data_IF_421044859643
#
_entry.id   IF_421044859643
#
_cell.length_a   1.000
_cell.length_b   1.000
_cell.length_c   1.000
_cell.angle_alpha   90.00
_cell.angle_beta   90.00
_cell.angle_gamma   90.00
#
_symmetry.space_group_name_H-M   'P 1'
#
loop_
_entity.id
_entity.type
_entity.pdbx_description
1 polymer ?
#
# COMPACT_ATOMS: atom_id res chain seq x y z
N UNK A 1 -79.67 -27.13 -38.13
CA UNK A 1 -78.80 -27.60 -37.09
C UNK A 1 -77.45 -27.64 -37.03
N UNK A 2 -76.63 -26.49 -36.86
CA UNK A 2 -75.43 -25.87 -36.17
C UNK A 2 -74.24 -27.01 -35.86
N UNK A 3 -73.38 -26.80 -35.83
CA UNK A 3 -72.21 -27.33 -36.04
C UNK A 3 -71.71 -27.51 -34.72
N UNK A 4 -70.49 -28.40 -34.53
CA UNK A 4 -69.76 -28.40 -33.26
C UNK A 4 -68.20 -27.76 -33.15
N UNK A 5 -68.33 -26.89 -32.02
CA UNK A 5 -67.53 -26.12 -31.77
C UNK A 5 -66.59 -27.25 -30.67
N UNK A 6 -65.39 -26.51 -30.24
CA UNK A 6 -64.66 -26.42 -28.84
C UNK A 6 -63.84 -27.46 -28.68
N UNK A 7 -62.52 -27.88 -28.13
CA UNK A 7 -61.60 -27.04 -27.56
C UNK A 7 -60.00 -27.02 -28.15
N UNK A 8 -59.23 -26.28 -28.40
CA UNK A 8 -57.98 -26.32 -27.78
C UNK A 8 -57.63 -26.80 -26.35
N UNK A 9 -56.76 -27.78 -26.19
CA UNK A 9 -56.41 -27.72 -24.62
C UNK A 9 -54.79 -26.84 -24.54
N UNK A 10 -54.51 -25.82 -23.78
CA UNK A 10 -53.36 -24.98 -23.64
C UNK A 10 -53.14 -26.06 -22.44
N UNK A 11 -51.65 -26.26 -22.54
CA UNK A 11 -50.93 -27.05 -21.15
C UNK A 11 -49.95 -25.42 -20.59
N UNK A 12 -50.58 -25.26 -19.54
CA UNK A 12 -49.32 -24.68 -18.59
C UNK A 12 -48.51 -25.10 -18.21
N UNK A 13 -47.26 -25.02 -18.55
CA UNK A 13 -45.80 -25.56 -17.53
C UNK A 13 -45.68 -24.80 -16.59
N UNK A 14 -45.71 -24.76 -15.29
CA UNK A 14 -44.95 -23.72 -14.02
C UNK A 14 -43.33 -23.86 -14.27
N UNK A 15 -42.32 -22.91 -14.64
CA UNK A 15 -40.74 -23.58 -14.14
C UNK A 15 -40.82 -22.29 -13.22
N UNK A 16 -40.14 -23.59 -12.07
CA UNK A 16 -39.51 -23.22 -10.53
C UNK A 16 -38.25 -22.48 -11.50
N UNK A 17 -38.53 -21.25 -10.76
CA UNK A 17 -37.17 -20.55 -10.58
C UNK A 17 -36.45 -20.90 -9.16
N UNK A 18 -35.31 -21.30 -9.49
CA UNK A 18 -34.69 -20.88 -8.26
C UNK A 18 -33.67 -19.90 -7.97
N UNK A 19 -34.32 -19.11 -7.15
CA UNK A 19 -33.69 -17.21 -6.59
C UNK A 19 -32.66 -17.78 -5.48
N UNK A 20 -31.54 -17.89 -5.95
CA UNK A 20 -30.30 -18.05 -4.99
C UNK A 20 -30.62 -16.58 -4.73
N UNK A 21 -30.97 -16.34 -2.86
CA UNK A 21 -31.06 -14.88 -2.26
C UNK A 21 -29.86 -15.14 -1.51
N UNK A 22 -29.07 -14.25 -2.29
CA UNK A 22 -27.50 -13.52 -1.22
C UNK A 22 -28.01 -13.27 -0.06
N UNK A 23 -27.24 -13.91 1.08
CA UNK A 23 -27.24 -13.62 2.57
C UNK A 23 -26.46 -12.27 2.83
N UNK A 24 -27.15 -11.34 3.40
CA UNK A 24 -27.00 -9.92 3.32
C UNK A 24 -25.33 -10.03 4.55
N UNK A 25 -24.20 -10.42 4.22
CA UNK A 25 -23.44 -10.18 5.21
C UNK A 25 -23.64 -8.60 6.28
N UNK A 26 -23.84 -9.37 7.63
CA UNK A 26 -24.34 -8.48 8.56
C UNK A 26 -22.69 -8.42 8.95
N UNK A 27 -22.81 -6.59 9.17
CA UNK A 27 -21.59 -5.78 10.14
C UNK A 27 -21.77 -6.47 11.17
N UNK A 28 -20.88 -6.92 11.93
CA UNK A 28 -20.75 -7.35 13.25
C UNK A 28 -20.01 -6.33 14.05
N UNK A 29 -20.25 -6.05 15.53
CA UNK A 29 -19.75 -5.06 16.45
C UNK A 29 -18.66 -5.44 16.85
N UNK A 30 -17.76 -3.97 17.20
CA UNK A 30 -17.00 -3.65 18.24
C UNK A 30 -16.15 -4.69 19.32
N UNK A 31 -15.77 -5.87 18.97
CA UNK A 31 -15.47 -6.80 19.89
C UNK A 31 -14.00 -7.98 18.72
N UNK A 32 -13.68 -8.41 19.49
CA UNK A 32 -12.56 -9.50 18.69
C UNK A 32 -13.65 -9.86 17.50
N UNK A 33 -13.04 -10.59 16.28
CA UNK A 33 -14.24 -10.87 15.23
C UNK A 33 -13.97 -12.46 15.71
N UNK A 34 -14.98 -13.21 15.43
CA UNK A 34 -15.43 -13.92 16.36
C UNK A 34 -14.66 -15.44 15.56
N UNK A 35 -13.73 -15.71 16.20
CA UNK A 35 -12.78 -16.94 16.13
C UNK A 35 -10.97 -16.98 16.12
N UNK A 36 -10.76 -15.41 16.50
CA UNK A 36 -9.71 -14.84 16.76
C UNK A 36 -8.88 -14.64 15.93
N UNK A 37 -9.48 -13.92 14.81
CA UNK A 37 -8.38 -13.70 13.13
C UNK A 37 -8.51 -11.98 13.77
N UNK A 38 -7.14 -11.73 12.89
CA UNK A 38 -6.72 -10.17 12.64
C UNK A 38 -6.76 -9.69 11.57
N UNK A 39 -7.27 -8.69 10.71
CA UNK A 39 -7.15 -7.72 10.33
C UNK A 39 -5.56 -7.24 9.94
N UNK A 40 -4.69 -7.59 9.05
CA UNK A 40 -3.90 -6.52 8.38
C UNK A 40 -4.45 -5.93 7.38
N UNK A 41 -4.05 -4.54 7.56
CA UNK A 41 -4.70 -3.84 5.96
C UNK A 41 -3.58 -2.52 5.90
N UNK A 42 -3.26 -1.91 4.88
CA UNK A 42 -2.61 -0.94 4.32
C UNK A 42 -3.66 0.36 3.41
N UNK A 43 -2.99 1.48 3.74
CA UNK A 43 -4.01 2.66 3.22
C UNK A 43 -2.99 3.59 3.10
N UNK A 44 -2.42 4.00 1.47
CA UNK A 44 -2.03 5.38 1.37
C UNK A 44 -3.17 6.12 1.03
N UNK A 45 -3.39 6.85 2.58
CA UNK A 45 -4.32 7.83 3.18
C UNK A 45 -3.72 9.39 2.43
N UNK A 46 -3.05 9.68 2.35
CA UNK A 46 -2.45 10.64 1.48
C UNK A 46 -2.17 12.31 2.30
N UNK A 47 -2.31 11.95 3.77
CA UNK A 47 -2.10 12.56 4.83
C UNK A 47 -0.45 13.39 4.66
N UNK A 48 -0.02 13.79 3.41
CA UNK A 48 0.92 14.58 3.59
C UNK A 48 0.46 15.91 3.23
N UNK A 49 1.61 16.62 3.56
CA UNK A 49 1.69 18.31 3.37
C UNK A 49 2.88 18.72 2.59
N UNK A 50 2.19 19.86 1.73
CA UNK A 50 3.68 20.30 0.82
C UNK A 50 4.93 21.13 1.74
N UNK A 51 4.31 21.49 2.96
CA UNK A 51 5.66 22.05 3.91
C UNK A 51 5.52 21.55 5.15
N UNK A 52 6.77 21.11 5.61
CA UNK A 52 6.97 20.18 7.17
C UNK A 52 6.77 21.01 8.09
N UNK A 53 5.84 20.01 9.10
CA UNK A 53 4.73 19.94 9.99
C UNK A 53 3.75 20.92 9.73
N UNK A 54 2.94 20.83 8.40
CA UNK A 54 1.74 20.76 7.77
C UNK A 54 0.80 20.01 8.62
N UNK A 55 0.88 18.84 8.47
CA UNK A 55 0.36 17.53 8.52
C UNK A 55 -0.35 17.81 9.79
N UNK A 56 0.63 17.78 11.09
CA UNK A 56 0.65 18.52 12.62
C UNK A 56 -0.42 19.18 12.70
N UNK A 57 0.11 20.55 12.09
CA UNK A 57 -0.85 21.78 12.36
C UNK A 57 -2.11 21.17 12.01
N UNK A 58 -2.74 20.55 10.66
CA UNK A 58 -4.10 20.11 10.31
C UNK A 58 -4.76 19.05 11.34
N UNK A 59 -4.24 17.79 11.84
CA UNK A 59 -4.24 17.26 12.42
C UNK A 59 -3.92 17.32 14.45
N UNK A 60 -4.28 18.82 14.78
CA UNK A 60 -4.25 19.15 15.97
C UNK A 60 -5.49 19.78 16.05
N UNK A 61 -6.20 19.87 15.00
CA UNK A 61 -8.04 20.36 15.34
C UNK A 61 -8.35 18.91 14.80
N UNK A 62 -10.10 18.81 15.49
CA UNK A 62 -10.70 17.72 14.86
C UNK A 62 -11.56 18.18 13.16
N UNK A 63 -11.10 19.50 12.14
CA UNK A 63 -12.04 19.47 11.20
C UNK A 63 -10.82 19.81 9.70
N UNK A 64 -9.94 19.09 9.80
CA UNK A 64 -9.60 18.62 8.38
C UNK A 64 -10.27 17.64 7.91
N UNK A 65 -10.85 17.85 6.98
CA UNK A 65 -11.87 17.22 6.40
C UNK A 65 -10.83 15.58 5.74
N UNK A 66 -9.94 15.89 4.96
CA UNK A 66 -9.64 14.60 4.53
C UNK A 66 -9.25 13.58 5.39
N UNK A 67 -8.62 14.03 6.19
CA UNK A 67 -8.41 13.10 7.94
C UNK A 67 -9.42 12.88 8.46
N UNK A 68 -11.14 13.67 8.75
CA UNK A 68 -12.09 12.58 8.96
C UNK A 68 -12.64 11.52 8.01
N UNK A 69 -12.35 11.59 7.14
CA UNK A 69 -12.82 10.83 5.39
C UNK A 69 -11.89 9.35 5.44
N UNK A 70 -10.41 9.98 5.68
CA UNK A 70 -9.42 8.71 6.08
C UNK A 70 -9.83 8.06 7.07
N UNK A 71 -10.49 8.32 8.24
CA UNK A 71 -10.62 8.13 9.80
C UNK A 71 -12.00 7.38 9.11
N UNK A 72 -12.93 7.78 8.99
CA UNK A 72 -14.32 6.96 8.59
C UNK A 72 -13.75 5.80 7.49
N UNK A 73 -13.22 5.82 6.85
CA UNK A 73 -12.64 4.23 5.93
C UNK A 73 -11.83 3.65 6.90
N UNK A 74 -10.96 3.98 7.87
CA UNK A 74 -10.81 2.72 8.97
C UNK A 74 -11.32 2.46 9.71
N UNK A 75 -12.46 3.14 10.56
CA UNK A 75 -13.25 3.20 10.95
C UNK A 75 -14.13 1.98 11.03
N UNK A 76 -14.89 1.97 9.40
CA UNK A 76 -15.44 1.02 8.83
C UNK A 76 -14.69 -0.31 8.30
N UNK A 77 -13.69 -0.02 8.20
CA UNK A 77 -12.65 -1.68 7.84
C UNK A 77 -12.23 -2.03 9.11
N UNK A 78 -12.24 -1.23 10.30
CA UNK A 78 -12.03 -1.88 11.51
C UNK A 78 -10.54 -2.68 11.39
N UNK A 79 -9.32 -2.58 10.70
CA UNK A 79 -8.14 -3.24 10.81
C UNK A 79 -7.48 -3.35 12.48
N UNK A 80 -6.71 -4.24 12.50
CA UNK A 80 -5.81 -4.41 13.98
C UNK A 80 -4.44 -4.00 13.71
N UNK A 81 -4.19 -4.43 12.62
CA UNK A 81 -2.97 -3.46 12.36
C UNK A 81 -3.36 -3.32 10.91
N UNK A 82 -2.60 -1.87 10.93
CA UNK A 82 -2.68 -1.03 9.91
C UNK A 82 -1.22 -0.09 9.57
N UNK A 83 -0.99 -0.48 8.57
CA UNK A 83 0.17 0.02 7.82
C UNK A 83 -0.40 1.72 7.09
N UNK A 84 -0.48 3.06 7.21
CA UNK A 84 -0.49 4.02 6.48
C UNK A 84 0.10 4.66 5.85
N UNK A 85 0.27 4.74 4.43
CA UNK A 85 1.34 5.32 3.58
C UNK A 85 0.95 6.22 3.13
N UNK A 86 2.00 7.89 2.95
CA UNK A 86 2.36 9.33 2.70
C UNK A 86 1.39 9.68 3.73
N UNK A 87 2.13 9.57 5.06
CA UNK A 87 1.71 9.95 6.34
C UNK A 87 3.33 10.85 7.04
N UNK A 88 3.25 12.43 6.74
CA UNK A 88 4.09 12.47 7.09
C UNK A 88 5.00 12.14 8.28
N UNK A 89 6.51 12.24 8.26
CA UNK A 89 6.75 11.66 9.51
C UNK A 89 6.99 12.88 10.56
N UNK A 90 7.37 12.84 11.44
CA UNK A 90 7.52 14.01 12.80
C UNK A 90 8.43 12.92 13.84
N UNK A 91 9.63 13.41 14.34
CA UNK A 91 10.49 12.90 14.90
C UNK A 91 9.90 12.87 16.32
N UNK A 92 8.74 13.23 17.06
CA UNK A 92 8.20 13.31 17.89
C UNK A 92 7.23 12.61 18.02
N UNK A 93 6.73 11.81 16.93
CA UNK A 93 5.09 11.03 16.48
C UNK A 93 4.14 11.63 17.15
N UNK A 94 4.17 13.32 17.00
CA UNK A 94 2.91 13.93 16.78
C UNK A 94 1.51 14.02 16.10
N UNK A 95 2.11 13.48 14.95
CA UNK A 95 0.88 13.27 14.19
C UNK A 95 0.37 12.16 14.40
N UNK A 96 0.72 10.96 14.29
CA UNK A 96 0.40 10.26 14.86
C UNK A 96 -0.71 9.77 15.86
N UNK A 97 -0.04 10.75 17.11
CA UNK A 97 -1.18 10.48 18.28
C UNK A 97 -1.91 11.62 18.27
N UNK A 98 -2.24 12.54 17.09
CA UNK A 98 -3.27 13.51 17.00
C UNK A 98 -4.23 12.91 15.89
N UNK A 99 -3.64 12.29 15.17
CA UNK A 99 -4.50 11.17 14.17
C UNK A 99 -5.45 10.25 15.21
N UNK A 100 -5.21 9.78 15.78
CA UNK A 100 -5.76 8.97 16.71
C UNK A 100 -6.28 9.31 17.45
N UNK A 101 -5.90 10.64 18.13
CA UNK A 101 -7.23 11.23 19.05
C UNK A 101 -7.88 12.01 18.72
N UNK A 102 -8.07 13.04 17.68
CA UNK A 102 -8.70 14.00 16.98
C UNK A 102 -9.65 13.20 16.13
N UNK A 103 -8.95 12.44 15.39
CA UNK A 103 -10.15 11.56 14.44
C UNK A 103 -10.21 9.96 14.45
N UNK A 104 -9.24 9.45 14.71
CA UNK A 104 -9.57 7.59 14.86
C UNK A 104 -10.29 7.07 16.36
N UNK A 105 -10.20 8.48 17.63
CA UNK A 105 -11.19 7.77 18.52
C UNK A 105 -12.65 8.45 18.67
N UNK A 106 -12.55 9.40 17.44
CA UNK A 106 -14.41 9.87 17.41
C UNK A 106 -15.27 9.66 16.16
N UNK A 107 -16.38 9.22 16.40
CA UNK A 107 -16.91 8.03 15.03
C UNK A 107 -17.26 9.04 13.73
N UNK A 108 -16.47 9.32 12.88
CA UNK A 108 -16.91 9.80 11.44
C UNK A 108 -18.44 9.26 10.65
N UNK A 109 -19.59 9.98 10.41
CA UNK A 109 -20.98 9.81 9.89
C UNK A 109 -21.08 8.07 9.97
N UNK A 110 -21.36 8.32 11.51
CA UNK A 110 -22.07 6.88 12.07
C UNK A 110 -21.16 5.80 11.82
N UNK A 111 -20.08 5.95 11.41
CA UNK A 111 -19.33 4.61 11.87
C UNK A 111 -18.54 4.36 13.41
N UNK A 112 -18.21 3.86 13.99
CA UNK A 112 -17.90 3.50 15.67
C UNK A 112 -16.27 3.67 15.44
N UNK A 113 -15.91 4.55 16.73
CA UNK A 113 -14.64 5.28 16.90
C UNK A 113 -13.83 3.95 16.79
N UNK A 114 -12.60 4.03 16.85
CA UNK A 114 -11.34 3.10 16.43
C UNK A 114 -10.38 3.33 17.32
N UNK A 115 -9.32 2.48 18.71
CA UNK A 115 -8.60 2.84 19.17
C UNK A 115 -7.37 1.94 18.97
N UNK A 116 -5.75 2.37 18.54
CA UNK A 116 -4.80 1.72 18.76
C UNK A 116 -4.09 2.16 19.68
N UNK A 117 -3.62 1.49 20.71
CA UNK A 117 -2.91 1.25 21.85
C UNK A 117 -1.36 1.56 21.59
N UNK A 118 -0.85 1.28 20.07
CA UNK A 118 0.62 0.25 19.80
C UNK A 118 0.48 1.35 18.20
N UNK A 119 1.34 2.47 18.14
CA UNK A 119 2.09 3.18 17.01
C UNK A 119 3.03 3.11 17.17
N UNK A 120 3.64 3.00 15.85
CA UNK A 120 5.30 2.93 15.20
C UNK A 120 5.15 4.10 13.85
N UNK A 121 6.41 4.94 14.25
CA UNK A 121 7.21 5.31 13.09
C UNK A 121 8.34 5.45 13.03
N UNK A 122 9.26 6.08 11.72
CA UNK A 122 10.37 5.82 11.98
C UNK A 122 10.95 6.83 10.82
N UNK A 123 12.42 7.27 10.45
CA UNK A 123 12.52 8.22 9.61
C UNK A 123 12.43 7.56 8.31
N UNK A 124 12.64 8.43 7.14
CA UNK A 124 12.04 8.37 5.62
C UNK A 124 13.17 8.79 4.80
N UNK A 125 13.31 8.34 3.61
CA UNK A 125 14.60 8.80 2.76
C UNK A 125 13.97 9.99 1.89
N UNK A 126 12.63 10.36 2.00
CA UNK A 126 11.99 11.19 1.18
C UNK A 126 12.13 12.48 1.86
N UNK A 127 12.62 13.05 0.64
CA UNK A 127 13.13 14.80 1.41
C UNK A 127 14.64 14.93 2.22
N UNK A 128 14.66 13.78 2.24
CA UNK A 128 16.64 14.07 2.84
C UNK A 128 17.70 14.28 1.65
N UNK A 129 18.05 15.32 2.15
CA UNK A 129 19.20 15.53 1.03
C UNK A 129 20.04 14.55 1.10
N UNK A 130 20.79 14.24 -0.07
CA UNK A 130 21.90 13.00 -0.64
C UNK A 130 22.72 13.85 -0.57
N UNK A 131 22.93 15.30 -1.28
CA UNK A 131 24.39 16.16 -1.17
C UNK A 131 24.86 15.47 -2.63
N UNK A 132 24.31 14.70 -3.92
CA UNK A 132 24.53 14.52 -4.98
C UNK A 132 23.43 15.26 -5.93
N UNK A 133 24.30 15.35 -7.44
CA UNK A 133 23.14 15.30 -8.33
C UNK A 133 22.75 14.27 -9.07
N UNK A 134 21.43 13.69 -8.43
CA UNK A 134 20.80 12.80 -8.72
C UNK A 134 20.28 12.68 -9.96
N UNK A 135 20.23 13.76 -10.62
CA UNK A 135 19.09 13.63 -11.93
C UNK A 135 20.38 14.23 -13.02
N UNK A 136 21.25 14.51 -12.51
CA UNK A 136 22.09 14.45 -13.92
C UNK A 136 21.85 16.30 -14.51
N UNK A 137 21.15 17.35 -13.94
CA UNK A 137 21.15 18.36 -14.14
C UNK A 137 22.06 19.07 -14.31
N UNK A 138 23.53 18.87 -13.78
CA UNK A 138 24.45 19.62 -13.38
C UNK A 138 24.37 20.13 -12.19
N UNK A 139 23.45 20.02 -11.39
CA UNK A 139 23.42 20.86 -9.76
C UNK A 139 23.30 19.84 -8.67
N UNK A 140 23.57 20.37 -7.50
CA UNK A 140 23.43 19.05 -6.16
C UNK A 140 22.77 20.75 -5.52
N UNK A 141 21.28 20.47 -5.24
CA UNK A 141 20.38 20.77 -4.33
C UNK A 141 20.26 20.28 -2.77
N UNK A 142 20.74 20.93 -2.15
CA UNK A 142 20.45 20.29 -0.68
C UNK A 142 19.54 21.45 0.55
N UNK A 143 18.80 22.17 0.13
CA UNK A 143 18.21 22.87 0.91
C UNK A 143 16.80 22.82 0.20
N UNK A 144 15.66 22.57 1.76
CA UNK A 144 14.34 22.73 1.05
C UNK A 144 13.59 23.57 0.93
N UNK A 145 12.92 23.59 0.23
CA UNK A 145 12.35 24.96 -1.00
C UNK A 145 13.36 25.27 -2.23
N UNK A 146 14.26 25.30 -2.22
CA UNK A 146 14.74 25.31 -3.60
C UNK A 146 14.31 24.75 -4.73
N UNK A 147 14.10 25.24 -6.33
CA UNK A 147 14.15 24.04 -6.92
C UNK A 147 14.95 23.03 -7.04
N UNK A 148 14.48 21.79 -7.71
CA UNK A 148 15.42 20.61 -7.84
C UNK A 148 15.74 19.56 -6.80
N UNK A 149 15.11 20.64 -5.76
CA UNK A 149 15.61 19.79 -4.13
C UNK A 149 14.95 18.26 -4.01
N UNK A 150 13.98 18.01 -4.47
CA UNK A 150 13.47 16.52 -4.45
C UNK A 150 14.13 15.60 -5.16
N UNK A 151 14.27 16.73 -6.42
CA UNK A 151 15.44 15.50 -7.71
C UNK A 151 16.58 15.08 -7.26
N UNK A 152 17.45 15.67 -6.04
CA UNK A 152 18.49 15.38 -5.49
C UNK A 152 18.36 14.40 -4.24
N UNK A 153 17.50 14.85 -3.19
CA UNK A 153 17.28 13.75 -2.08
C UNK A 153 17.30 12.40 -2.19
N UNK A 154 17.67 11.01 -1.10
CA UNK A 154 17.61 10.25 -1.72
C UNK A 154 16.44 9.22 -1.70
N UNK A 155 15.29 10.25 -1.32
CA UNK A 155 13.98 9.96 -2.42
C UNK A 155 12.94 11.72 -2.80
N UNK A 156 12.18 11.25 -3.32
CA UNK A 156 11.85 12.45 -3.33
C UNK A 156 10.56 13.09 -2.54
N UNK A 157 11.26 14.31 -2.46
CA UNK A 157 10.22 14.96 -0.87
C UNK A 157 10.84 16.89 -0.82
N UNK A 158 9.73 17.29 -0.40
CA UNK A 158 10.02 18.82 -0.39
C UNK A 158 10.84 19.41 0.94
N UNK A 159 10.59 18.24 1.63
CA UNK A 159 11.40 18.68 3.36
C UNK A 159 11.44 17.27 3.70
N UNK A 160 12.68 16.75 4.75
CA UNK A 160 12.70 15.50 5.15
C UNK A 160 11.69 14.59 5.97
N UNK A 161 11.28 13.92 5.42
CA UNK A 161 9.90 12.94 5.90
C UNK A 161 8.67 13.37 5.68
N UNK A 162 8.36 14.03 4.19
CA UNK A 162 7.35 14.16 3.49
C UNK A 162 7.19 12.27 2.94
N UNK A 163 5.88 12.42 2.70
CA UNK A 163 5.37 10.66 2.74
C UNK A 163 5.55 9.71 2.82
N UNK A 164 6.03 9.58 4.55
CA UNK A 164 6.37 8.54 5.07
C UNK A 164 5.38 7.89 5.72
N UNK A 165 5.58 7.06 6.92
CA UNK A 165 4.22 5.93 7.37
C UNK A 165 4.52 5.93 8.89
N UNK A 166 3.27 5.47 8.90
CA UNK A 166 2.93 5.49 10.20
C UNK A 166 2.21 4.22 10.66
N UNK A 167 2.87 2.90 11.39
CA UNK A 167 1.85 1.64 11.50
C UNK A 167 0.91 1.96 13.11
N UNK A 168 -0.36 1.88 13.03
CA UNK A 168 -1.64 1.21 14.29
C UNK A 168 -1.24 0.05 14.29
N UNK A 169 -1.46 -0.56 15.91
CA UNK A 169 -1.63 -1.76 16.05
C UNK A 169 -2.67 -1.88 17.03
N UNK A 170 -3.65 -2.58 17.34
CA UNK A 170 -4.46 -3.17 18.83
C UNK A 170 -2.88 -4.51 19.97
N UNK A 171 -2.71 -4.51 18.87
CA UNK A 171 -1.60 -5.92 18.88
C UNK A 171 -0.35 -5.25 19.53
N UNK A 172 0.60 -5.76 20.52
CA UNK A 172 1.88 -5.37 20.71
C UNK A 172 2.67 -4.84 20.41
N UNK A 173 3.53 -4.23 19.37
CA UNK A 173 4.92 -4.28 18.36
C UNK A 173 5.95 -4.42 19.43
N UNK A 174 6.76 -5.48 19.45
CA UNK A 174 7.91 -5.48 19.87
C UNK A 174 9.18 -4.66 19.21
N UNK A 175 8.92 -3.30 19.71
CA UNK A 175 9.94 -2.43 18.89
C UNK A 175 11.40 -2.57 19.12
N UNK A 176 11.55 -3.59 20.58
CA UNK A 176 12.90 -3.93 20.52
C UNK A 176 13.71 -5.01 19.41
N UNK A 177 12.74 -5.59 18.62
CA UNK A 177 12.99 -6.11 17.44
C UNK A 177 12.47 -5.71 16.67
N UNK A 178 12.34 -4.52 15.87
CA UNK A 178 12.28 -3.81 14.69
C UNK A 178 13.49 -3.79 14.09
N UNK A 179 13.36 -4.16 12.38
CA UNK A 179 13.92 -3.87 11.54
C UNK A 179 13.96 -2.47 10.67
N UNK A 180 14.58 -1.31 10.62
CA UNK A 180 15.14 -0.89 9.61
C UNK A 180 15.68 -0.89 8.55
N UNK A 181 15.48 -0.65 6.84
CA UNK A 181 16.14 -0.72 5.83
C UNK A 181 16.05 0.50 5.50
N UNK A 182 16.13 1.50 5.89
CA UNK A 182 16.06 3.15 5.43
C UNK A 182 17.84 3.21 4.20
N UNK A 183 18.77 2.98 5.01
CA UNK A 183 20.08 3.13 4.43
C UNK A 183 21.12 2.13 3.69
N UNK A 184 20.23 1.18 3.64
CA UNK A 184 20.42 -0.18 3.12
C UNK A 184 20.94 0.63 1.58
N UNK A 185 22.53 0.18 0.75
CA UNK A 185 22.76 1.01 -0.21
C UNK A 185 22.31 0.35 -1.66
N UNK A 186 21.81 0.56 -2.78
CA UNK A 186 21.26 0.50 -4.07
C UNK A 186 22.37 -1.02 -4.74
N UNK A 187 23.81 -0.36 -4.34
CA UNK A 187 24.93 -0.79 -5.12
C UNK A 187 25.10 -2.34 -4.48
N UNK A 188 24.81 -2.46 -3.29
CA UNK A 188 24.91 -3.48 -2.16
C UNK A 188 24.37 -4.67 -2.59
N UNK A 189 22.70 -4.86 -3.22
CA UNK A 189 21.96 -5.62 -3.75
C UNK A 189 23.10 -6.03 -4.92
N UNK A 190 23.02 -7.56 -4.56
CA UNK A 190 23.70 -8.17 -5.84
C UNK A 190 23.15 -8.80 -7.25
N UNK A 191 23.46 -8.15 -8.72
CA UNK A 191 22.85 -8.12 -10.09
C UNK A 191 21.54 -7.02 -9.55
N UNK A 192 21.93 -5.39 -9.26
CA UNK A 192 20.83 -4.47 -8.89
C UNK A 192 20.27 -4.10 -10.15
N UNK A 193 19.02 -3.55 -10.52
CA UNK A 193 18.81 -3.30 -11.64
C UNK A 193 19.24 -1.85 -11.85
N UNK A 194 20.34 -1.08 -11.87
CA UNK A 194 21.03 0.07 -12.14
C UNK A 194 20.66 0.85 -13.20
N UNK A 195 20.32 1.71 -14.01
CA UNK A 195 19.83 2.63 -14.42
C UNK A 195 21.10 2.84 -15.33
N UNK A 196 21.19 2.90 -16.84
CA UNK A 196 21.82 3.58 -17.76
C UNK A 196 21.29 4.77 -18.39
N UNK A 197 22.30 5.55 -19.09
CA UNK A 197 21.81 7.00 -19.85
C UNK A 197 21.61 5.88 -21.09
N UNK A 198 20.15 6.26 -21.96
CA UNK A 198 19.57 5.14 -23.31
C UNK A 198 20.38 5.86 -23.99
N UNK A 199 21.14 7.54 -24.18
CA UNK A 199 22.02 7.70 -25.47
C UNK A 199 23.41 7.22 -25.37
N UNK A 200 23.90 6.83 -24.46
CA UNK A 200 25.18 6.76 -24.60
C UNK A 200 25.39 5.25 -23.97
N UNK A 201 24.39 4.84 -23.22
CA UNK A 201 24.76 3.59 -23.02
C UNK A 201 25.67 3.42 -21.53
N UNK A 202 26.08 4.18 -21.31
CA UNK A 202 27.09 4.33 -19.92
C UNK A 202 25.94 3.95 -18.59
N UNK A 203 26.73 3.81 -17.46
CA UNK A 203 25.86 4.10 -16.54
C UNK A 203 25.40 5.46 -15.58
N UNK A 204 24.12 5.44 -15.81
CA UNK A 204 23.26 6.79 -15.41
C UNK A 204 23.76 7.45 -13.91
N UNK A 205 24.33 6.38 -12.88
CA UNK A 205 24.84 7.16 -11.82
C UNK A 205 26.16 7.03 -11.53
N UNK A 206 27.21 8.06 -11.53
CA UNK A 206 28.43 7.55 -11.32
C UNK A 206 28.96 7.32 -9.54
N UNK A 207 29.83 6.40 -9.53
CA UNK A 207 30.49 5.18 -8.80
C UNK A 207 30.70 6.09 -7.51
N UNK A 208 30.39 7.71 -6.93
CA UNK A 208 30.79 8.46 -5.95
C UNK A 208 29.24 8.26 -5.91
N UNK A 209 28.41 8.12 -6.21
CA UNK A 209 26.88 8.72 -6.15
C UNK A 209 26.79 6.78 -5.73
N UNK A 210 26.70 5.79 -6.16
CA UNK A 210 26.38 4.62 -5.82
C UNK A 210 27.27 4.47 -4.90
N UNK A 211 28.13 4.64 -4.29
CA UNK A 211 28.47 4.61 -2.85
C UNK A 211 27.67 5.00 -1.78
N UNK A 212 26.58 5.95 -1.90
CA UNK A 212 25.82 6.40 -0.93
C UNK A 212 24.65 6.01 -1.42
N UNK A 213 23.91 5.78 -2.74
CA UNK A 213 22.82 6.01 -3.01
C UNK A 213 21.78 4.69 -2.19
N UNK A 214 20.68 5.26 -1.67
CA UNK A 214 19.79 4.18 -0.81
C UNK A 214 19.32 3.20 -1.69
N UNK A 215 19.04 2.37 -1.89
CA UNK A 215 17.64 1.82 -2.27
C UNK A 215 16.49 1.92 -2.14
N UNK A 216 16.01 1.80 -0.94
CA UNK A 216 14.51 2.66 -0.07
C UNK A 216 14.44 4.04 -0.64
N UNK A 217 13.41 4.26 -1.31
CA UNK A 217 13.34 6.05 -1.62
C UNK A 217 12.38 6.33 -0.41
N UNK A 218 12.04 5.41 0.09
CA UNK A 218 11.09 6.38 1.66
C UNK A 218 12.11 5.10 2.51
N UNK A 219 11.29 3.96 3.15
CA UNK A 219 11.65 2.99 4.05
C UNK A 219 11.34 1.62 3.63
N UNK A 220 12.60 0.23 4.20
CA UNK A 220 11.05 -0.80 4.57
C UNK A 220 11.59 -1.12 5.56
N UNK A 221 10.27 -1.62 6.68
CA UNK A 221 10.26 -1.92 8.14
C UNK A 221 9.88 -3.73 7.93
N UNK A 222 10.96 -4.04 8.71
CA UNK A 222 9.90 -5.68 9.30
C UNK A 222 9.61 -5.27 10.49
N UNK A 223 8.55 -5.46 10.91
CA UNK A 223 7.75 -5.01 12.39
C UNK A 223 6.91 -6.25 12.99
N UNK A 224 7.70 -6.41 14.23
CA UNK A 224 6.98 -8.38 14.63
C UNK A 224 5.79 -7.53 15.71
N UNK A 225 4.63 -8.07 15.55
CA UNK A 225 3.27 -7.77 16.14
C UNK A 225 2.76 -9.29 17.01
N UNK A 226 2.69 -8.89 18.27
CA UNK A 226 1.98 -9.59 18.77
C UNK A 226 1.00 -9.95 19.07
N UNK A 227 0.29 -10.74 17.98
CA UNK A 227 -1.01 -11.57 17.50
C UNK A 227 -1.71 -12.03 18.48
N UNK A 228 -1.47 -12.79 19.37
CA UNK A 228 -1.67 -14.06 20.30
C UNK A 228 -0.45 -14.43 20.78
N UNK A 229 -0.70 -15.88 21.73
CA UNK A 229 0.10 -16.29 22.17
C UNK A 229 1.17 -17.29 21.78
N UNK A 230 1.43 -17.67 20.26
CA UNK A 230 2.35 -18.24 19.60
C UNK A 230 3.66 -16.74 19.31
N UNK A 231 4.57 -17.70 18.11
CA UNK A 231 5.10 -16.03 17.47
C UNK A 231 4.94 -15.38 17.18
N UNK A 232 5.54 -13.93 16.74
CA UNK A 232 4.89 -12.55 16.22
C UNK A 232 4.73 -12.92 14.76
N UNK A 233 3.93 -11.98 14.04
CA UNK A 233 3.71 -11.86 12.61
C UNK A 233 4.30 -10.95 12.26
N UNK A 234 5.13 -10.95 11.29
CA UNK A 234 6.01 -9.98 10.64
C UNK A 234 5.23 -8.79 9.83
N UNK A 235 5.34 -7.92 10.33
CA UNK A 235 4.46 -6.90 9.53
C UNK A 235 5.54 -6.17 8.91
N UNK A 236 5.79 -6.70 7.09
CA UNK A 236 7.25 -6.16 6.14
C UNK A 236 6.53 -5.20 6.02
N UNK A 237 6.55 -3.82 6.02
CA UNK A 237 5.85 -2.62 5.29
C UNK A 237 6.99 -1.96 4.49
N UNK A 238 6.53 -1.20 3.42
CA UNK A 238 7.41 -0.54 2.23
C UNK A 238 6.18 0.46 1.81
N UNK A 239 7.01 1.41 1.02
CA UNK A 239 6.51 2.44 0.11
C UNK A 239 7.54 2.71 -0.97
N UNK A 240 7.88 1.67 -1.67
CA UNK A 240 8.67 1.97 -3.17
C UNK A 240 8.20 2.83 -3.79
N UNK A 241 8.80 3.72 -4.75
CA UNK A 241 8.52 4.98 -5.30
C UNK A 241 8.05 4.58 -6.89
N UNK A 242 6.75 5.07 -7.10
CA UNK A 242 6.27 5.04 -8.12
C UNK A 242 7.00 5.14 -9.42
N UNK A 243 6.98 4.10 -10.30
CA UNK A 243 7.73 3.57 -11.47
C UNK A 243 7.34 4.87 -12.23
N UNK A 244 7.47 6.12 -11.93
CA UNK A 244 7.06 7.25 -12.66
C UNK A 244 7.92 8.18 -12.87
N UNK A 245 7.67 9.84 -13.54
CA UNK A 245 8.30 11.10 -13.31
C UNK A 245 9.83 11.03 -13.13
N UNK A 246 10.57 10.18 -14.14
CA UNK A 246 12.04 10.04 -14.51
C UNK A 246 12.16 10.30 -15.85
N UNK A 247 13.11 10.03 -16.49
CA UNK A 247 13.53 10.57 -17.78
C UNK A 247 13.44 9.31 -18.53
N UNK A 248 14.17 8.95 -19.76
CA UNK A 248 13.87 7.93 -20.56
C UNK A 248 15.11 6.64 -20.15
N UNK A 249 15.79 7.70 -19.38
CA UNK A 249 16.82 6.22 -17.99
C UNK A 249 16.54 5.29 -17.53
N UNK A 250 14.62 6.09 -16.99
CA UNK A 250 13.69 5.28 -16.37
C UNK A 250 13.99 4.26 -14.67
N UNK A 251 14.86 5.43 -13.85
CA UNK A 251 15.69 4.95 -13.01
C UNK A 251 14.58 4.64 -11.88
N UNK A 252 13.05 5.07 -11.91
CA UNK A 252 12.26 5.30 -11.06
C UNK A 252 11.75 3.51 -10.86
N UNK A 253 11.49 3.29 -12.74
CA UNK A 253 11.11 1.60 -12.71
C UNK A 253 11.93 0.84 -12.42
N UNK A 254 13.46 0.91 -12.43
CA UNK A 254 14.59 0.25 -12.08
C UNK A 254 14.68 -0.08 -10.72
N UNK A 255 14.26 1.07 -9.69
CA UNK A 255 14.16 1.65 -8.55
C UNK A 255 13.33 1.16 -7.76
N UNK A 256 11.78 1.04 -8.32
CA UNK A 256 10.49 0.38 -7.73
C UNK A 256 11.06 -1.26 -7.42
N UNK A 257 11.52 -1.44 -8.48
CA UNK A 257 11.59 -3.10 -9.50
C UNK A 257 12.51 -3.73 -7.88
N UNK A 258 13.56 -3.47 -7.66
CA UNK A 258 14.50 -3.73 -6.74
C UNK A 258 14.31 -3.84 -5.07
N UNK A 259 13.34 -2.19 -5.10
CA UNK A 259 12.43 -1.87 -3.71
C UNK A 259 11.70 -3.17 -3.27
N UNK A 260 10.91 -3.49 -4.38
CA UNK A 260 10.49 -4.92 -4.41
C UNK A 260 10.93 -5.96 -4.49
N UNK A 261 11.81 -6.26 -4.97
CA UNK A 261 12.78 -7.26 -4.74
C UNK A 261 13.66 -7.48 -3.44
N UNK A 262 14.16 -6.61 -2.60
CA UNK A 262 14.11 -6.66 -1.53
C UNK A 262 13.39 -6.94 -0.48
N UNK A 263 12.31 -7.24 -0.56
CA UNK A 263 11.27 -8.14 0.53
C UNK A 263 11.20 -9.37 -0.07
N UNK A 264 11.03 -9.95 -1.80
CA UNK A 264 11.44 -11.10 -1.69
C UNK A 264 12.41 -11.65 -1.41
N UNK A 265 13.76 -11.51 -1.59
CA UNK A 265 14.93 -11.42 -1.27
C UNK A 265 14.80 -11.89 0.31
N UNK A 266 14.55 -10.71 0.92
CA UNK A 266 14.36 -10.81 2.53
C UNK A 266 13.53 -12.17 3.28
N UNK A 267 12.53 -12.81 2.76
CA UNK A 267 11.31 -13.35 2.81
C UNK A 267 11.91 -14.97 2.22
N UNK A 268 13.31 -14.65 1.73
CA UNK A 268 13.62 -16.54 0.93
C UNK A 268 14.58 -16.64 2.09
N UNK A 269 14.75 -18.27 2.26
CA UNK A 269 16.08 -18.32 2.99
C UNK A 269 16.94 -18.73 2.15
N UNK A 270 18.20 -17.67 2.83
CA UNK A 270 19.39 -18.18 2.07
C UNK A 270 19.98 -17.17 0.93
N UNK A 271 18.79 -16.28 0.69
CA UNK A 271 18.78 -14.94 -0.15
C UNK A 271 18.81 -13.80 0.05
N UNK A 272 18.85 -13.41 1.09
CA UNK A 272 18.79 -12.34 2.16
C UNK A 272 20.30 -11.52 3.00
N UNK A 273 21.29 -12.48 2.65
CA UNK A 273 22.20 -12.32 3.02
C UNK A 273 23.48 -11.37 2.88
N UNK A 274 23.18 -10.67 2.24
CA UNK A 274 23.41 -9.11 1.34
C UNK A 274 22.91 -8.55 2.29
N UNK A 275 21.75 -8.40 2.65
CA UNK A 275 20.82 -7.81 3.66
C UNK A 275 21.36 -7.26 4.81
N UNK A 276 21.77 -6.03 5.60
CA UNK A 276 21.84 -5.35 6.29
C UNK A 276 20.97 -4.38 7.06
N UNK A 277 20.23 -4.42 8.14
CA UNK A 277 19.56 -3.16 8.44
C UNK A 277 20.60 -2.05 9.25
N UNK A 278 19.83 -0.63 9.60
CA UNK A 278 20.11 0.57 9.76
C UNK A 278 21.19 0.30 11.07
N UNK A 279 21.02 -0.81 12.02
CA UNK A 279 21.91 -1.15 13.12
C UNK A 279 23.33 -2.33 12.63
N UNK A 280 23.18 -2.51 11.78
CA UNK A 280 23.88 -3.34 11.05
C UNK A 280 23.58 -4.63 11.21
N UNK A 281 22.66 -4.93 11.23
CA UNK A 281 22.55 -6.68 11.48
C UNK A 281 22.05 -7.28 10.05
N UNK A 282 22.53 -8.65 9.76
CA UNK A 282 22.59 -8.75 8.66
C UNK A 282 21.74 -10.27 8.46
N UNK A 283 21.30 -10.43 7.32
CA UNK A 283 20.12 -11.51 6.88
C UNK A 283 18.97 -11.13 6.61
N UNK A 284 18.54 -12.13 5.99
CA UNK A 284 16.79 -11.84 6.07
C UNK A 284 15.76 -12.92 7.16
N UNK A 285 14.84 -12.54 6.58
CA UNK A 285 13.82 -13.58 7.63
C UNK A 285 14.16 -14.45 8.33
N UNK A 286 13.62 -14.93 9.05
CA UNK A 286 14.36 -16.43 9.92
C UNK A 286 13.44 -17.03 9.05
N UNK A 287 14.08 -18.96 8.94
CA UNK A 287 12.84 -19.72 8.45
C UNK A 287 11.80 -20.23 9.36
N UNK A 288 10.63 -20.32 8.76
CA UNK A 288 9.26 -20.54 9.95
C UNK A 288 8.34 -19.59 10.60
N UNK A 289 10.03 -18.26 10.12
CA UNK A 289 8.44 -16.79 10.63
C UNK A 289 7.62 -16.74 9.42
N UNK A 290 5.92 -16.30 10.36
CA UNK A 290 4.96 -15.82 9.78
C UNK A 290 5.13 -14.11 9.17
N UNK A 291 4.61 -13.94 8.31
CA UNK A 291 4.40 -12.65 7.91
C UNK A 291 3.32 -11.97 7.08
N UNK A 292 3.46 -10.81 7.09
CA UNK A 292 2.20 -10.18 6.26
C UNK A 292 3.36 -9.07 5.42
N UNK A 293 3.24 -8.94 4.27
CA UNK A 293 3.86 -7.79 3.44
C UNK A 293 2.94 -7.21 2.99
N UNK A 294 3.11 -5.35 3.55
CA UNK A 294 2.06 -4.52 3.44
C UNK A 294 2.64 -3.12 2.57
N UNK A 295 1.73 -2.86 2.00
CA UNK A 295 2.16 -1.05 1.31
C UNK A 295 1.31 -0.79 0.15
N UNK A 296 1.45 0.45 -0.34
CA UNK A 296 1.23 0.59 -1.76
C UNK A 296 2.79 0.32 -2.18
N UNK A 297 2.97 -0.56 -3.05
CA UNK A 297 4.01 -1.18 -4.12
C UNK A 297 4.31 -0.57 -5.55
N UNK A 298 3.42 0.34 -5.20
CA UNK A 298 3.50 1.16 -6.77
C UNK A 298 3.56 0.30 -7.69
N UNK A 299 3.50 -1.05 -8.31
CA UNK A 299 3.64 -1.51 -9.20
C UNK A 299 2.19 -2.98 -9.70
N UNK A 300 1.56 -2.30 -10.42
CA UNK A 300 0.39 -2.87 -11.09
C UNK A 300 1.55 -4.32 -12.56
N UNK A 301 0.81 -5.53 -11.74
CA UNK A 301 1.56 -7.02 -12.40
C UNK A 301 1.00 -6.65 -13.87
N UNK A 302 -0.12 -5.78 -14.82
CA UNK A 302 -1.21 -5.98 -15.84
C UNK A 302 -0.84 -4.86 -16.80
N UNK A 303 -1.03 -3.47 -15.91
CA UNK A 303 -1.43 -2.71 -16.60
C UNK A 303 -0.65 -1.15 -16.53
N UNK A 304 0.24 -0.96 -15.57
CA UNK A 304 0.74 0.12 -14.50
C UNK A 304 2.46 -0.23 -15.99
N UNK A 305 3.27 1.26 -15.94
CA UNK A 305 4.66 1.24 -16.80
C UNK A 305 5.34 1.21 -16.10
N UNK A 306 5.17 -0.14 -14.88
CA UNK A 306 6.93 -0.77 -14.21
C UNK A 306 6.86 -1.56 -14.90
N UNK A 307 8.30 -1.80 -14.24
CA UNK A 307 9.00 -3.18 -14.43
C UNK A 307 7.90 -4.42 -14.57
N UNK A 308 7.59 -5.05 -15.72
CA UNK A 308 6.62 -6.73 -15.51
C UNK A 308 7.11 -7.64 -14.04
N UNK A 309 7.96 -7.41 -13.97
CA UNK A 309 8.59 -8.45 -12.63
C UNK A 309 8.64 -7.50 -11.15
N UNK A 310 8.73 -6.49 -11.17
CA UNK A 310 8.49 -5.99 -10.20
C UNK A 310 7.81 -6.47 -9.19
N UNK A 311 6.14 -6.65 -8.95
CA UNK A 311 5.27 -6.97 -8.14
C UNK A 311 5.17 -8.37 -7.91
N UNK A 312 5.56 -9.04 -9.56
CA UNK A 312 5.46 -10.57 -9.93
C UNK A 312 5.74 -11.55 -8.80
N UNK A 313 7.48 -11.49 -8.91
CA UNK A 313 8.17 -11.75 -8.13
C UNK A 313 7.64 -12.51 -6.80
N UNK A 314 7.17 -11.12 -5.85
CA UNK A 314 6.13 -11.23 -4.72
C UNK A 314 5.36 -12.17 -4.81
N UNK A 315 4.19 -11.94 -5.55
CA UNK A 315 2.62 -12.85 -6.15
C UNK A 315 3.25 -13.91 -6.78
N UNK A 316 4.63 -14.28 -7.20
CA UNK A 316 4.86 -16.17 -7.28
C UNK A 316 5.41 -16.28 -6.29
N UNK A 317 6.13 -15.44 -5.02
CA UNK A 317 6.56 -15.97 -4.45
C UNK A 317 6.75 -17.68 -4.04
N UNK A 318 7.90 -18.48 -3.45
CA UNK A 318 7.21 -19.75 -3.02
C UNK A 318 6.43 -19.46 -1.46
N UNK A 319 7.01 -18.71 -1.03
CA UNK A 319 6.97 -18.24 0.55
C UNK A 319 5.56 -17.10 0.82
N UNK A 320 5.21 -16.55 -0.09
CA UNK A 320 4.23 -15.73 -0.27
C UNK A 320 2.90 -16.51 -0.88
N UNK A 321 1.58 -15.81 0.04
CA UNK A 321 0.63 -16.48 -0.56
C UNK A 321 0.49 -15.36 -1.53
N UNK A 322 0.42 -14.90 -2.67
CA UNK A 322 0.15 -13.80 -3.84
C UNK A 322 -0.90 -14.56 -5.12
N UNK A 323 -1.75 -15.31 -5.13
CA UNK A 323 -2.45 -15.32 -5.60
C UNK A 323 -4.34 -15.01 -5.03
N UNK A 324 -4.07 -14.67 -3.71
CA UNK A 324 -4.92 -13.47 -3.31
C UNK A 324 -5.22 -12.73 -3.91
N UNK A 325 -6.90 -12.10 -4.39
CA UNK A 325 -7.07 -11.23 -5.10
C UNK A 325 -8.47 -10.42 -4.45
N UNK A 326 -8.12 -9.72 -3.46
CA UNK A 326 -8.85 -8.50 -3.12
C UNK A 326 -9.48 -7.94 -3.98
N UNK A 327 -10.83 -7.79 -3.90
CA UNK A 327 -11.69 -6.81 -4.19
C UNK A 327 -12.50 -6.15 -4.05
N UNK A 328 -13.40 -5.08 -4.90
CA UNK A 328 -14.32 -4.20 -4.59
C UNK A 328 -15.41 -4.21 -5.78
N UNK A 329 -16.66 -3.29 -5.24
CA UNK A 329 -17.38 -3.49 -6.32
C UNK A 329 -17.27 -1.83 -7.39
N UNK A 330 -16.87 -1.05 -6.64
CA UNK A 330 -16.31 0.54 -7.04
C UNK A 330 -15.53 0.35 -8.20
N UNK A 331 -14.22 -0.41 -7.84
CA UNK A 331 -13.48 -0.07 -9.23
C UNK A 331 -14.07 -0.37 -10.60
N UNK A 332 -14.69 -1.55 -10.62
CA UNK A 332 -15.05 -1.80 -12.29
C UNK A 332 -16.07 -0.44 -12.18
N UNK A 333 -17.02 -0.06 -11.55
CA UNK A 333 -17.77 0.98 -11.66
C UNK A 333 -16.95 2.14 -11.87
N UNK A 334 -16.09 2.88 -11.58
CA UNK A 334 -14.74 3.93 -11.61
C UNK A 334 -14.65 3.79 -13.07
N UNK A 335 -13.93 2.70 -13.52
CA UNK A 335 -13.05 1.58 -14.72
C UNK A 335 -13.88 2.42 -15.89
N UNK A 336 -15.57 1.89 -15.39
CA UNK A 336 -16.56 2.13 -16.64
C UNK A 336 -17.17 3.00 -16.88
N UNK A 337 -16.80 4.30 -15.78
CA UNK A 337 -17.66 5.85 -15.50
C UNK A 337 -16.77 6.43 -16.13
N UNK A 338 -14.85 6.56 -16.10
CA UNK A 338 -14.12 7.29 -16.77
C UNK A 338 -13.59 7.24 -18.13
N UNK A 339 -13.46 5.69 -18.50
CA UNK A 339 -13.16 4.92 -19.44
C UNK A 339 -11.39 5.66 -19.80
N UNK A 340 -11.31 6.28 -20.87
CA UNK A 340 -9.53 6.61 -20.69
C UNK A 340 -8.93 5.33 -20.87
N UNK A 341 -7.88 5.33 -19.88
CA UNK A 341 -6.37 4.74 -20.32
C UNK A 341 -7.49 2.87 -19.81
N UNK A 342 -8.09 2.92 -18.50
CA UNK A 342 -8.95 1.55 -18.45
C UNK A 342 -9.83 1.05 -19.42
N UNK A 343 -10.09 1.79 -20.69
CA UNK A 343 -10.22 1.00 -21.37
C UNK A 343 -9.98 0.36 -22.27
N UNK A 344 -8.12 0.35 -22.02
CA UNK A 344 -7.07 -0.49 -22.83
C UNK A 344 -6.45 -1.27 -21.79
N UNK A 345 -7.04 -1.86 -20.65
CA UNK A 345 -6.44 -2.19 -19.30
C UNK A 345 -6.78 -3.52 -19.38
N UNK A 346 -6.00 -4.66 -19.05
CA UNK A 346 -6.15 -6.10 -19.28
C UNK A 346 -6.34 -6.67 -17.86
N UNK A 347 -6.30 -6.39 -16.76
CA UNK A 347 -6.68 -6.82 -15.49
C UNK A 347 -7.80 -6.85 -15.44
N UNK A 348 -8.28 -7.29 -14.35
CA UNK A 348 -9.68 -7.19 -13.89
C UNK A 348 -10.11 -5.92 -13.09
N UNK A 349 -10.91 -4.94 -13.15
CA UNK A 349 -10.58 -3.70 -12.86
C UNK A 349 -11.08 -3.82 -10.81
N UNK A 350 -12.12 -5.14 -10.89
CA UNK A 350 -12.62 -5.43 -9.00
C UNK A 350 -11.38 -6.11 -8.60
N UNK A 351 -10.03 -5.53 -9.11
CA UNK A 351 -8.61 -5.87 -8.04
C UNK A 351 -7.77 -4.44 -8.00
N UNK A 352 -8.36 -3.57 -8.76
CA UNK A 352 -8.19 -2.15 -8.10
C UNK A 352 -7.68 -1.86 -7.29
N UNK A 353 -6.70 -0.93 -6.64
CA UNK A 353 -6.83 -0.25 -5.52
C UNK A 353 -6.39 0.77 -5.39
N UNK A 354 -6.25 1.71 -6.63
CA UNK A 354 -6.08 2.99 -6.45
C UNK A 354 -6.42 3.87 -7.98
N UNK A 355 -6.95 4.90 -8.17
CA UNK A 355 -8.22 5.71 -8.91
C UNK A 355 -7.21 6.58 -9.68
N UNK A 356 -5.91 6.58 -10.58
CA UNK A 356 -5.27 7.77 -10.97
C UNK A 356 -6.05 8.39 -12.17
N UNK A 357 -5.42 9.82 -12.63
CA UNK A 357 -5.73 10.04 -13.74
C UNK A 357 -5.70 9.27 -15.15
N UNK A 358 -6.75 9.66 -15.74
CA UNK A 358 -7.19 8.41 -17.13
C UNK A 358 -6.66 9.14 -18.42
N UNK A 359 -6.23 10.56 -18.49
CA UNK A 359 -5.93 11.13 -19.56
C UNK A 359 -4.59 12.67 -18.95
N UNK A 360 -3.17 12.24 -19.43
CA UNK A 360 -2.68 10.74 -19.69
C UNK A 360 -2.04 10.11 -18.68
N UNK A 361 -2.92 8.90 -18.66
CA UNK A 361 -2.77 7.46 -17.99
C UNK A 361 -1.95 8.12 -16.59
N UNK A 362 -2.32 6.59 -15.62
CA UNK A 362 -2.53 5.69 -15.68
C UNK A 362 -3.75 4.76 -16.09
N UNK A 363 -4.89 5.68 -15.19
CA UNK A 363 -6.13 5.00 -14.57
C UNK A 363 -6.08 4.01 -13.54
N UNK A 364 -6.97 3.44 -13.58
CA UNK A 364 -7.28 2.54 -12.06
C UNK A 364 -5.66 1.79 -12.63
N UNK A 365 -5.46 0.84 -11.00
CA UNK A 365 -4.52 0.29 -10.83
C UNK A 365 -4.38 -0.41 -9.34
N UNK A 366 -3.97 -1.96 -9.33
CA UNK A 366 -3.60 -2.43 -8.20
C UNK A 366 -2.06 -2.02 -7.76
N UNK A 367 -1.67 -1.86 -7.10
CA UNK A 367 -0.64 -0.87 -6.78
C UNK A 367 -0.27 -1.48 -4.65
N UNK A 368 -1.51 -1.30 -4.12
CA UNK A 368 -1.68 -1.41 -2.76
C UNK A 368 -1.41 -3.00 -2.94
N UNK A 369 -0.87 -3.44 -1.64
CA UNK A 369 -0.83 -5.17 -1.36
C UNK A 369 -0.55 -5.37 0.06
N UNK A 370 -1.44 -6.60 0.60
CA UNK A 370 -1.58 -7.55 2.01
C UNK A 370 -1.64 -8.73 1.43
N UNK A 371 -0.15 -9.04 1.55
CA UNK A 371 0.50 -10.53 1.13
C UNK A 371 1.08 -11.11 2.36
N UNK A 372 -0.11 -12.04 2.66
CA UNK A 372 0.27 -13.10 4.19
C UNK A 372 1.16 -14.15 3.42
N UNK A 373 2.45 -14.75 4.01
CA UNK A 373 3.36 -15.87 4.07
C UNK A 373 2.25 -17.17 3.67
N UNK A 374 2.91 -17.90 2.99
CA UNK A 374 1.80 -19.06 3.33
C UNK A 374 1.82 -20.18 3.92
N UNK A 375 0.93 -20.65 3.95
CA UNK A 375 0.32 -21.48 5.80
C UNK A 375 -0.12 -20.11 6.53
N UNK A 376 -0.19 -19.39 6.05
CA UNK A 376 -1.00 -18.60 7.14
C UNK A 376 -2.26 -18.35 6.50
N UNK A 377 -3.52 -19.05 7.42
CA UNK A 377 -4.60 -18.99 7.38
C UNK A 377 -5.14 -17.65 6.74
N UNK A 378 -6.16 -17.67 5.96
CA UNK A 378 -6.58 -16.57 4.90
C UNK A 378 -8.29 -16.86 5.43
N UNK A 379 -8.79 -15.78 6.04
CA UNK A 379 -10.54 -16.06 6.27
C UNK A 379 -11.22 -15.02 5.45
N UNK A 380 -10.72 -14.01 4.71
CA UNK A 380 -11.51 -13.12 4.15
C UNK A 380 -10.20 -12.08 3.57
N UNK A 381 -10.55 -11.06 2.45
CA UNK A 381 -9.72 -10.02 1.57
C UNK A 381 -10.76 -8.95 1.39
N UNK A 382 -10.22 -7.75 0.78
CA UNK A 382 -11.14 -6.83 0.30
C UNK A 382 -10.42 -5.45 -0.05
N UNK A 383 -10.90 -4.88 -0.78
CA UNK A 383 -10.65 -3.31 -0.91
C UNK A 383 -12.18 -2.44 -0.74
N UNK A 384 -11.59 -1.89 0.39
CA UNK A 384 -12.46 -0.69 0.63
C UNK A 384 -12.88 0.37 -0.50
N UNK A 385 -13.78 -0.15 -1.62
CA UNK A 385 -13.98 1.42 -2.36
C UNK A 385 -15.43 0.25 -2.52
N UNK A 386 -16.86 0.59 -1.99
CA UNK A 386 -17.60 0.89 -1.84
C UNK A 386 -18.48 1.98 -3.04
N UNK A 387 -19.49 0.83 -4.07
CA UNK A 387 -20.06 1.87 -5.04
C UNK A 387 -20.83 2.85 -4.68
N UNK A 388 -20.90 3.88 -5.63
CA UNK A 388 -21.56 4.85 -5.26
C UNK A 388 -23.16 4.60 -4.61
N UNK A 389 -23.35 5.69 -3.73
CA UNK A 389 -24.40 5.76 -3.00
C UNK A 389 -24.75 4.44 -1.42
N UNK A 390 -23.24 4.00 -1.64
CA UNK A 390 -23.01 2.59 -0.39
C UNK A 390 -22.41 4.09 0.77
N UNK A 391 -22.76 3.32 2.40
CA UNK A 391 -22.13 3.77 3.32
C UNK A 391 -20.63 4.16 2.92
N UNK A 392 -20.12 5.16 3.52
CA UNK A 392 -18.49 5.53 3.05
C UNK A 392 -17.89 5.41 1.72
N UNK A 393 -18.50 5.70 0.36
CA UNK A 393 -18.50 5.87 -0.97
C UNK A 393 -17.42 7.30 -0.91
N UNK A 394 -18.22 8.36 -0.16
CA UNK A 394 -17.73 9.57 0.27
C UNK A 394 -16.66 9.57 0.34
N UNK A 395 -16.24 8.87 1.82
CA UNK A 395 -15.08 8.74 2.54
C UNK A 395 -13.77 7.96 1.43
N UNK A 396 -14.32 7.04 0.63
CA UNK A 396 -13.43 6.39 -0.08
C UNK A 396 -12.45 7.57 -1.12
N UNK A 397 -13.32 8.89 -1.24
CA UNK A 397 -12.27 9.41 -2.18
C UNK A 397 -11.43 10.61 -1.34
N UNK A 398 -11.15 10.16 0.29
CA UNK A 398 -9.86 10.79 0.42
C UNK A 398 -8.55 10.67 0.29
N UNK A 399 -8.32 10.19 -0.87
CA UNK A 399 -7.40 9.58 -1.28
C UNK A 399 -7.41 8.90 -2.53
N UNK A 400 -6.43 9.05 -3.65
CA UNK A 400 -6.65 8.45 -5.03
C UNK A 400 -6.13 6.96 -4.20
N UNK A 401 -5.84 6.40 -3.28
CA UNK A 401 -6.06 4.91 -3.30
C UNK A 401 -6.93 4.49 -2.28
N UNK A 402 -7.50 3.22 -2.02
CA UNK A 402 -8.11 2.49 -1.35
C UNK A 402 -8.03 1.25 -0.56
N UNK A 403 -7.68 1.70 0.98
CA UNK A 403 -7.62 0.43 1.93
C UNK A 403 -7.96 -0.75 1.54
N UNK A 404 -6.08 -1.72 1.19
CA UNK A 404 -6.78 -3.26 1.13
C UNK A 404 -6.25 -4.00 2.64
N UNK A 405 -7.05 -4.94 2.55
CA UNK A 405 -7.07 -5.71 3.52
C UNK A 405 -7.33 -7.26 3.49
N UNK A 406 -6.47 -7.87 4.67
CA UNK A 406 -7.37 -9.57 4.91
C UNK A 406 -7.43 -9.87 6.44
N UNK A 407 -7.64 -10.82 6.37
CA UNK A 407 -8.06 -11.27 8.03
C UNK A 407 -7.26 -12.61 7.83
N UNK A 408 -5.98 -13.22 8.91
CA UNK A 408 -5.86 -14.17 9.08
C UNK A 408 -6.21 -14.84 10.24
N UNK A 409 -5.35 -16.03 10.62
CA UNK A 409 -5.64 -16.55 12.10
C UNK A 409 -4.50 -17.26 12.49
#
# INVERSE_FOLDING_TARGET
MTGPRTLLALSAAAALLWSAAAVPASADHGGHRPGGEVRFATFNASLNRPQEGGLVADLSTPHDAQAQDAAEVIQRTRPDVLLVNEFDYDSEGRAARLFQRNYLSHGQNGAEPIHYPYRYTAPSNTGVASGLDLDNDGRTVTEPGQGGYGDDAYGFGAFPGQYGMVVYSRYPIDTGAVRTFQTFRWADMPGALLPTDPQTGEPFYSDEELERLRLSSKSHWDIPVRTGRGKPVHLLAAHPTPPSFDGPERRNVARNHDENRFFADYVSPGRGGYIYDDDGRRGGLRPGARFVIAGDLNADPNDGDGHPDATRQLLEHRRVNGGLLPASEGGPQAAAAQGGANTGHTGDPAHDTADFGDVPGPGNLRVDYVLPSRGLPVRGTGVFWPAAGEPGAEAAAASDHHLVWLDVR
#
